data_IF_108976810736
#
_entry.id   IF_108976810736
#
_cell.length_a   1.000
_cell.length_b   1.000
_cell.length_c   1.000
_cell.angle_alpha   90.00
_cell.angle_beta   90.00
_cell.angle_gamma   90.00
#
_symmetry.space_group_name_H-M   'P 1'
#
loop_
_entity.id
_entity.type
_entity.pdbx_description
1 polymer ?
#
# COMPACT_ATOMS: atom_id res chain seq x y z
N UNK A 1 4.98 13.59 13.33
CA UNK A 1 6.17 12.56 13.45
C UNK A 1 5.93 11.05 12.67
N UNK A 2 6.43 11.10 11.12
CA UNK A 2 6.30 10.24 10.03
C UNK A 2 7.41 9.55 9.99
N UNK A 3 7.19 8.40 10.63
CA UNK A 3 8.57 7.32 10.88
C UNK A 3 7.47 6.34 10.19
N UNK A 4 6.50 6.08 9.77
CA UNK A 4 5.53 5.10 9.26
C UNK A 4 6.75 4.75 7.61
N UNK A 5 7.01 5.26 6.99
CA UNK A 5 7.54 4.88 5.59
C UNK A 5 8.05 3.74 5.11
N UNK A 6 8.81 2.89 5.89
CA UNK A 6 9.27 1.34 5.15
C UNK A 6 9.34 -0.03 5.93
N UNK A 7 8.20 0.12 7.04
CA UNK A 7 7.48 -0.58 7.98
C UNK A 7 6.40 -1.50 7.19
N UNK A 8 5.60 -0.33 6.32
CA UNK A 8 4.27 -0.95 6.30
C UNK A 8 4.17 -1.60 4.94
N UNK A 9 5.19 -1.32 3.77
CA UNK A 9 5.25 -1.54 2.87
C UNK A 9 5.13 -3.72 2.94
N UNK A 10 5.85 -4.08 4.26
CA UNK A 10 5.79 -5.32 4.36
C UNK A 10 3.95 -6.09 4.74
N UNK A 11 3.57 -5.05 5.40
CA UNK A 11 2.33 -5.92 5.64
C UNK A 11 0.89 -6.06 4.32
N UNK A 12 0.93 -5.24 3.14
CA UNK A 12 -0.28 -5.31 3.09
C UNK A 12 0.97 -6.22 1.27
N UNK A 13 1.43 -6.30 1.24
CA UNK A 13 1.94 -7.13 0.27
C UNK A 13 2.39 -8.65 0.64
N UNK A 14 2.67 -8.95 2.57
CA UNK A 14 2.55 -9.76 2.82
C UNK A 14 1.58 -10.42 3.37
N UNK A 15 0.68 -9.93 3.66
CA UNK A 15 -1.00 -10.80 2.99
C UNK A 15 -1.16 -10.90 2.19
N UNK A 16 -1.64 -10.62 1.16
CA UNK A 16 -1.59 -10.98 -0.17
C UNK A 16 -0.73 -11.88 -0.83
N UNK A 17 0.44 -11.76 -0.23
CA UNK A 17 1.52 -12.97 -0.42
C UNK A 17 1.46 -14.17 -0.25
N UNK A 18 1.41 -14.04 1.30
CA UNK A 18 1.44 -15.64 2.38
C UNK A 18 -0.05 -16.52 1.85
N UNK A 19 -1.35 -15.59 1.37
CA UNK A 19 -2.31 -16.09 0.77
C UNK A 19 -1.92 -16.78 -0.82
N UNK A 20 -1.44 -16.18 -1.13
CA UNK A 20 -1.25 -16.49 -2.97
C UNK A 20 -0.08 -17.59 -2.86
N UNK A 21 1.15 -17.50 -2.17
CA UNK A 21 2.40 -18.94 -2.37
C UNK A 21 1.45 -20.05 -1.47
N UNK A 22 0.61 -20.29 -0.94
CA UNK A 22 -0.08 -21.47 -0.65
C UNK A 22 -1.02 -21.57 -1.74
N UNK A 23 -0.68 -21.89 -2.81
CA UNK A 23 -0.92 -22.53 -4.09
C UNK A 23 -2.23 -23.17 -4.15
N UNK A 24 -3.21 -23.10 -4.85
CA UNK A 24 -4.55 -23.73 -4.95
C UNK A 24 -5.60 -23.29 -4.22
N UNK A 25 -5.75 -21.49 -3.47
CA UNK A 25 -7.00 -21.61 -3.53
C UNK A 25 -8.31 -21.04 -3.97
N UNK A 26 -9.62 -21.31 -4.00
CA UNK A 26 -10.48 -20.76 -4.80
C UNK A 26 -10.69 -19.74 -5.04
N UNK A 27 -11.39 -19.58 -5.99
CA UNK A 27 -11.74 -17.61 -6.54
C UNK A 27 -12.38 -17.04 -5.22
N UNK A 28 -13.30 -17.88 -4.79
CA UNK A 28 -14.02 -17.32 -3.35
C UNK A 28 -12.70 -16.94 -2.61
N UNK A 29 -11.88 -17.46 -2.19
CA UNK A 29 -10.89 -17.79 -0.71
C UNK A 29 -9.91 -16.24 -1.23
N UNK A 30 -9.62 -15.94 -2.56
CA UNK A 30 -8.86 -15.57 -2.79
C UNK A 30 -9.48 -13.54 -2.73
N UNK A 31 -10.48 -13.75 -3.09
CA UNK A 31 -11.53 -12.65 -3.05
C UNK A 31 -11.17 -12.15 -1.46
N UNK A 32 -12.37 -12.86 -0.79
CA UNK A 32 -12.16 -12.70 0.93
C UNK A 32 -10.31 -12.80 1.47
N UNK A 33 -10.11 -13.21 1.23
CA UNK A 33 -8.29 -12.25 1.67
C UNK A 33 -8.03 -11.39 1.01
N UNK A 34 -8.09 -11.20 -0.24
CA UNK A 34 -7.74 -9.75 -0.90
C UNK A 34 -8.90 -8.14 -0.17
N UNK A 35 -9.71 -8.73 0.37
CA UNK A 35 -10.63 -7.81 1.04
C UNK A 35 -9.74 -7.71 2.57
N UNK A 36 -9.75 -8.50 3.60
CA UNK A 36 -9.25 -9.18 4.79
C UNK A 36 -7.51 -8.03 4.63
N UNK A 37 -7.34 -8.51 3.71
CA UNK A 37 -6.03 -7.35 3.20
C UNK A 37 -5.84 -6.00 3.39
N UNK A 38 -6.79 -5.50 2.56
CA UNK A 38 -7.48 -3.96 2.73
C UNK A 38 -7.68 -3.61 3.49
N UNK A 39 -8.81 -4.06 4.31
CA UNK A 39 -9.07 -3.59 5.71
C UNK A 39 -7.97 -3.75 6.95
N UNK A 40 -7.30 -4.50 7.01
CA UNK A 40 -6.06 -5.03 7.68
C UNK A 40 -5.29 -3.49 7.60
N UNK A 41 -4.70 -3.45 6.10
CA UNK A 41 -3.66 -2.08 5.70
C UNK A 41 -4.18 -1.06 6.09
N UNK A 42 -5.72 -0.80 5.75
CA UNK A 42 -6.34 0.54 6.22
C UNK A 42 -6.45 0.69 7.78
N UNK A 43 -7.07 0.17 8.35
CA UNK A 43 -6.39 0.05 9.98
C UNK A 43 -5.20 0.75 10.57
N UNK A 44 -4.11 -0.16 9.79
CA UNK A 44 -2.46 0.04 10.10
C UNK A 44 -2.30 1.21 9.76
N UNK A 45 -2.46 2.26 8.53
CA UNK A 45 -2.45 3.06 7.72
C UNK A 45 -3.12 4.28 8.59
N UNK A 46 -4.12 4.49 9.33
CA UNK A 46 -5.27 5.36 9.89
C UNK A 46 -5.60 4.68 10.89
N UNK A 47 -5.75 5.95 11.42
CA UNK A 47 -6.92 5.84 12.89
C UNK A 47 -8.25 6.57 12.61
N UNK A 48 -8.56 7.62 11.87
CA UNK A 48 -9.81 8.54 11.08
C UNK A 48 -10.11 7.47 10.38
N UNK A 49 -11.51 7.41 10.76
CA UNK A 49 -12.40 7.12 9.42
C UNK A 49 -12.13 7.15 8.00
N UNK A 50 -11.72 8.51 7.55
CA UNK A 50 -11.83 9.26 6.05
C UNK A 50 -10.05 8.86 5.64
N UNK A 51 -9.57 8.41 6.61
CA UNK A 51 -8.19 7.77 6.54
C UNK A 51 -8.12 6.39 5.57
N UNK A 52 -8.40 5.23 7.07
CA UNK A 52 -9.31 4.48 6.69
C UNK A 52 -9.31 4.37 5.29
N UNK A 53 -10.87 4.93 4.97
CA UNK A 53 -11.32 4.57 3.89
C UNK A 53 -10.52 5.05 2.34
N UNK A 54 -9.46 5.70 2.34
CA UNK A 54 -8.62 6.31 1.40
C UNK A 54 -7.39 5.23 1.25
N UNK A 55 -6.89 4.75 2.80
CA UNK A 55 -5.98 3.68 2.38
C UNK A 55 -6.85 2.49 1.49
N UNK A 56 -8.04 2.05 2.05
CA UNK A 56 -8.63 0.82 1.37
C UNK A 56 -9.03 1.14 -0.05
N UNK A 57 -9.01 2.45 -0.52
CA UNK A 57 -9.19 2.69 -2.30
C UNK A 57 -7.72 2.44 -2.85
N UNK A 58 -6.88 2.80 -1.67
CA UNK A 58 -5.27 2.82 -1.99
C UNK A 58 -4.92 1.08 -2.74
N UNK A 59 -5.38 0.61 -2.03
CA UNK A 59 -5.35 -1.29 -1.61
C UNK A 59 -5.85 -1.95 -3.08
N UNK A 60 -6.90 -1.48 -3.46
CA UNK A 60 -7.49 -1.89 -4.84
C UNK A 60 -6.24 -2.13 -6.12
N UNK A 61 -5.95 -1.21 -6.45
CA UNK A 61 -5.19 -1.04 -7.77
C UNK A 61 -3.94 -1.81 -7.34
N UNK A 62 -2.93 -1.42 -6.23
CA UNK A 62 -2.34 -2.77 -6.11
C UNK A 62 -2.70 -4.15 -6.28
N UNK A 63 -3.78 -4.64 -5.88
CA UNK A 63 -4.18 -5.92 -6.01
C UNK A 63 -4.68 -6.19 -7.15
N UNK A 64 -4.96 -5.37 -8.21
CA UNK A 64 -5.57 -5.52 -9.08
C UNK A 64 -4.16 -5.81 -10.59
N UNK A 65 -3.65 -5.08 -10.00
CA UNK A 65 -2.03 -5.36 -11.28
C UNK A 65 -1.49 -6.17 -10.73
N UNK A 66 -1.31 -6.74 -9.36
CA UNK A 66 -1.11 -7.99 -9.01
C UNK A 66 -1.47 -9.29 -9.73
N UNK A 67 -3.12 -9.47 -9.75
CA UNK A 67 -3.88 -10.62 -10.39
C UNK A 67 -3.95 -10.30 -11.51
N UNK A 68 -3.37 -9.50 -12.52
CA UNK A 68 -3.23 -9.55 -13.70
C UNK A 68 -1.51 -9.69 -13.90
N UNK A 69 -0.86 -9.46 -13.56
CA UNK A 69 0.69 -9.33 -13.78
C UNK A 69 0.99 -10.89 -13.59
N UNK A 70 0.60 -11.25 -12.14
CA UNK A 70 1.09 -12.54 -11.25
C UNK A 70 2.46 -11.77 -11.26
N UNK A 71 3.30 -10.68 -11.28
CA UNK A 71 4.30 -10.59 -10.89
C UNK A 71 4.45 -9.59 -9.76
N UNK A 72 4.96 -9.59 -8.61
CA UNK A 72 4.93 -9.19 -7.23
C UNK A 72 5.55 -7.55 -7.29
N UNK A 73 6.74 -7.71 -8.33
CA UNK A 73 7.61 -6.33 -8.44
C UNK A 73 6.84 -5.57 -8.74
N UNK A 74 5.88 -5.59 -9.57
CA UNK A 74 4.93 -4.58 -10.23
C UNK A 74 4.10 -3.89 -9.03
N UNK A 75 3.65 -4.48 -8.46
CA UNK A 75 2.69 -3.75 -7.25
C UNK A 75 3.94 -2.78 -6.21
N UNK A 76 4.42 -3.63 -5.89
CA UNK A 76 5.84 -3.44 -4.78
C UNK A 76 6.68 -1.80 -5.49
N UNK A 77 6.97 -2.05 -6.91
CA UNK A 77 6.96 -0.47 -7.43
C UNK A 77 6.44 0.57 -7.36
N UNK A 78 4.98 0.28 -8.04
CA UNK A 78 4.02 1.16 -7.79
C UNK A 78 3.95 1.57 -6.48
N UNK A 79 3.96 0.68 -5.44
CA UNK A 79 3.87 1.27 -3.87
C UNK A 79 4.90 2.61 -3.78
N UNK A 80 6.16 2.07 -3.81
CA UNK A 80 7.31 2.90 -4.17
C UNK A 80 7.35 4.39 -4.54
N UNK A 81 6.88 4.17 -6.20
CA UNK A 81 6.77 5.53 -6.88
C UNK A 81 5.92 6.75 -6.07
N UNK A 82 4.55 5.86 -5.85
CA UNK A 82 3.35 6.71 -4.94
C UNK A 82 3.55 7.28 -3.96
N UNK A 83 4.52 6.63 -2.86
CA UNK A 83 4.94 6.79 -1.31
C UNK A 83 6.23 8.28 -2.19
N UNK A 84 7.35 8.11 -3.12
CA UNK A 84 8.03 9.02 -3.13
C UNK A 84 6.82 10.02 -3.82
N UNK A 85 5.97 9.79 -4.52
CA UNK A 85 5.32 11.28 -5.19
C UNK A 85 4.52 11.91 -4.01
N UNK A 86 3.61 11.20 -2.79
CA UNK A 86 2.32 11.90 -2.21
C UNK A 86 3.10 11.90 -1.12
N UNK A 87 4.46 11.33 -0.34
CA UNK A 87 5.52 12.04 0.96
C UNK A 87 6.11 12.58 0.71
N UNK A 88 6.99 11.70 -0.51
CA UNK A 88 8.61 12.26 -0.73
C UNK A 88 8.60 13.86 -1.25
N UNK A 89 7.73 14.01 -2.40
CA UNK A 89 8.05 15.32 -3.00
C UNK A 89 7.19 16.50 -2.41
N UNK A 90 6.49 16.40 -1.68
CA UNK A 90 6.06 17.12 -0.59
C UNK A 90 7.40 17.32 0.78
N UNK A 91 7.37 16.35 1.40
CA UNK A 91 8.75 16.47 2.17
C UNK A 91 9.83 17.22 1.75
N UNK A 92 10.22 16.75 0.70
CA UNK A 92 10.92 17.94 -0.39
C UNK A 92 10.89 19.39 -0.40
N UNK A 93 10.04 19.57 -0.86
CA UNK A 93 9.52 21.08 -1.06
C UNK A 93 9.11 21.79 0.15
N UNK A 94 8.30 20.98 1.27
CA UNK A 94 8.30 21.89 2.73
C UNK A 94 9.86 22.03 3.48
N UNK A 95 11.14 20.84 3.03
CA UNK A 95 12.22 21.15 3.46
C UNK A 95 12.82 22.59 2.91
N UNK A 96 12.61 22.85 1.21
CA UNK A 96 12.93 23.89 0.66
C UNK A 96 12.93 25.22 1.14
N UNK A 97 11.28 25.14 1.44
CA UNK A 97 10.86 26.19 2.46
C UNK A 97 11.36 26.70 3.29
N UNK A 98 11.69 25.70 4.01
CA UNK A 98 12.03 26.24 5.03
C UNK A 98 13.72 26.58 5.10
N UNK A 99 14.51 26.23 4.48
CA UNK A 99 15.74 26.70 3.99
C UNK A 99 15.90 27.72 2.68
N UNK A 100 14.60 28.25 3.00
CA UNK A 100 14.24 29.70 1.93
C UNK A 100 15.20 29.05 0.35
N UNK A 101 15.33 28.01 0.21
CA UNK A 101 15.60 27.79 -1.36
C UNK A 101 14.55 28.04 -2.57
N UNK A 102 12.73 28.13 -1.97
CA UNK A 102 12.26 28.22 -2.48
C UNK A 102 11.32 29.16 -1.83
#
# INVERSE_FOLDING_TARGET
>A
MITQGVFFICYYVYFIWLFLLFNNLSRRIFILSSIISILLYAVEHSYKPLGIFTAALWGIPFTITYIKTKNIYIPMTAHLICNFVGNGIPALIMAAKMLKIL
#
